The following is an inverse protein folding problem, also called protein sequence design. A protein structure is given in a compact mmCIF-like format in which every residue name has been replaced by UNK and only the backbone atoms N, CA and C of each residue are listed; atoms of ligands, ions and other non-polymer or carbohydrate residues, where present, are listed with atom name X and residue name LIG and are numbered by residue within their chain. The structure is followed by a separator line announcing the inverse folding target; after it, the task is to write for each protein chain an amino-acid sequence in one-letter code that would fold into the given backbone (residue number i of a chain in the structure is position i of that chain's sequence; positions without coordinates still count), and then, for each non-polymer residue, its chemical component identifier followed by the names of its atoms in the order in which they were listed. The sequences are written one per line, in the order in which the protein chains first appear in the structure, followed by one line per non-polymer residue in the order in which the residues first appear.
data_IF_591879819921
#
_entry.id   IF_591879819921
#
_cell.length_a   1.000
_cell.length_b   1.000
_cell.length_c   1.000
_cell.angle_alpha   90.00
_cell.angle_beta   90.00
_cell.angle_gamma   90.00
#
_symmetry.space_group_name_H-M   'P 1'
#
loop_
_entity.id
_entity.type
_entity.pdbx_description
1 polymer ?
#
# COMPACT_ATOMS: atom_id res chain seq x y z
N UNK A 1 13.80 -7.83 -7.12
CA UNK A 1 14.06 -8.24 -5.38
C UNK A 1 12.19 -9.06 -5.46
N UNK A 2 11.92 -10.27 -4.96
CA UNK A 2 10.83 -10.76 -4.60
C UNK A 2 10.52 -10.76 -3.64
N UNK A 3 9.02 -10.16 -3.49
CA UNK A 3 8.32 -9.58 -1.93
C UNK A 3 6.81 -10.70 -1.92
N UNK A 4 6.59 -10.76 -0.46
CA UNK A 4 5.42 -11.28 -0.50
C UNK A 4 4.61 -10.42 0.14
N UNK A 5 3.66 -9.71 -1.07
CA UNK A 5 2.20 -9.57 -0.86
C UNK A 5 0.98 -10.02 -0.35
N UNK A 6 0.59 -8.80 1.01
CA UNK A 6 -0.25 -9.95 2.21
C UNK A 6 -1.88 -9.93 1.53
N UNK A 7 -2.25 -11.04 1.58
CA UNK A 7 -4.19 -10.52 1.53
C UNK A 7 -4.89 -11.11 2.66
N UNK A 8 -6.05 -11.01 2.82
CA UNK A 8 -6.71 -11.44 3.99
C UNK A 8 -7.41 -12.63 3.66
N UNK A 9 -7.93 -13.08 4.85
CA UNK A 9 -8.46 -14.98 4.71
C UNK A 9 -9.28 -15.33 3.28
N UNK A 10 -8.95 -16.58 3.08
CA UNK A 10 -9.62 -16.42 1.50
C UNK A 10 -9.02 -16.08 1.03
N UNK A 11 -7.85 -15.69 0.64
CA UNK A 11 -7.19 -15.24 -0.69
C UNK A 11 -7.45 -14.24 -1.39
N UNK A 12 -8.42 -13.74 -0.46
CA UNK A 12 -8.81 -12.28 -1.10
C UNK A 12 -8.17 -10.73 -0.36
N UNK A 13 -8.56 -9.81 -1.46
CA UNK A 13 -7.79 -8.43 -1.15
C UNK A 13 -8.52 -7.47 -0.01
N UNK A 14 -7.66 -6.89 1.22
CA UNK A 14 -7.77 -6.64 2.30
C UNK A 14 -8.42 -5.43 2.33
N UNK A 15 -9.76 -5.22 2.63
CA UNK A 15 -10.65 -3.73 2.67
C UNK A 15 -9.72 -2.68 3.51
N UNK A 16 -9.76 -1.55 2.83
CA UNK A 16 -8.66 -0.88 4.05
C UNK A 16 -9.60 -0.35 5.10
N UNK A 17 -11.16 -0.05 4.81
CA UNK A 17 -11.24 0.79 5.69
C UNK A 17 -12.13 -0.57 6.93
N UNK A 18 -11.48 -2.02 6.70
CA UNK A 18 -12.08 -2.84 7.78
C UNK A 18 -11.44 -4.13 8.50
N UNK A 19 -9.85 -4.03 7.53
CA UNK A 19 -9.20 -4.95 7.84
C UNK A 19 -8.78 -4.38 9.39
N UNK A 20 -8.69 -6.19 9.99
CA UNK A 20 -8.25 -5.65 11.13
C UNK A 20 -7.02 -5.12 12.31
N UNK A 21 -6.80 -4.07 12.48
CA UNK A 21 -5.43 -3.78 12.38
C UNK A 21 -4.97 -4.08 13.98
N UNK A 22 -5.81 -4.77 14.81
CA UNK A 22 -5.34 -5.09 16.17
C UNK A 22 -5.06 -6.32 16.12
N UNK A 23 -5.09 -7.20 14.67
CA UNK A 23 -4.45 -8.48 15.23
C UNK A 23 -2.79 -8.49 14.74
N UNK A 24 -2.31 -9.83 15.52
CA UNK A 24 -1.35 -10.09 15.59
C UNK A 24 0.09 -9.45 14.46
N UNK A 25 -1.14 -10.00 13.39
CA UNK A 25 0.05 -10.21 12.45
C UNK A 25 0.48 -8.30 11.84
N UNK A 26 0.24 -7.00 12.34
CA UNK A 26 0.74 -6.05 12.27
C UNK A 26 1.53 -5.81 13.70
N UNK A 27 2.07 -6.25 14.18
CA UNK A 27 3.04 -6.25 15.33
C UNK A 27 4.52 -6.73 14.42
N UNK A 28 5.01 -5.34 14.97
CA UNK A 28 6.18 -4.93 14.06
C UNK A 28 6.17 -5.44 12.39
N UNK A 29 4.85 -4.80 11.87
CA UNK A 29 4.89 -5.06 10.80
C UNK A 29 5.44 -3.75 10.22
N UNK A 30 6.35 -3.80 9.37
CA UNK A 30 7.27 -2.37 8.71
C UNK A 30 7.19 -2.62 7.39
N UNK A 31 7.13 -1.64 6.31
CA UNK A 31 7.51 -2.07 5.05
C UNK A 31 6.91 -1.21 4.17
N UNK A 32 6.14 -1.76 2.92
CA UNK A 32 5.72 -0.58 1.73
C UNK A 32 4.19 -1.32 1.28
N UNK A 33 3.21 -0.46 1.14
CA UNK A 33 2.13 -0.60 0.86
C UNK A 33 1.76 -0.17 -0.17
N UNK A 34 0.67 -0.53 -0.60
CA UNK A 34 -0.10 -0.33 -2.36
C UNK A 34 -1.78 0.14 -1.84
N UNK A 35 -2.19 1.09 -1.84
CA UNK A 35 -3.72 1.51 -1.87
C UNK A 35 -4.32 1.50 -3.06
N UNK A 36 -5.81 0.72 -3.57
CA UNK A 36 -6.10 0.67 -5.13
C UNK A 36 -7.55 0.98 -4.93
N UNK A 37 -8.58 1.64 -5.59
CA UNK A 37 -9.81 1.21 -6.09
C UNK A 37 -9.80 0.75 -7.04
N UNK A 38 -11.21 -0.49 -6.28
CA UNK A 38 -11.92 -1.30 -7.40
C UNK A 38 -12.83 -1.30 -8.32
N UNK A 39 -12.77 0.62 -8.66
CA UNK A 39 -14.03 0.75 -9.88
C UNK A 39 -13.79 0.63 -10.57
N UNK A 40 -14.75 0.31 -12.04
CA UNK A 40 -14.65 0.31 -13.31
C UNK A 40 -13.21 0.17 -14.06
N UNK A 41 -12.56 1.21 -13.07
CA UNK A 41 -11.38 1.12 -14.06
C UNK A 41 -10.39 1.02 -12.84
N UNK A 42 -10.13 0.06 -12.09
CA UNK A 42 -9.21 -0.02 -11.33
C UNK A 42 -7.79 0.76 -11.26
N UNK A 43 -7.61 1.60 -10.52
CA UNK A 43 -6.36 2.07 -10.29
C UNK A 43 -6.03 2.46 -9.00
N UNK A 44 -4.57 2.73 -8.84
CA UNK A 44 -3.60 2.82 -7.35
C UNK A 44 -3.90 4.45 -6.91
N UNK A 45 -4.09 4.58 -5.76
CA UNK A 45 -4.86 5.72 -5.48
C UNK A 45 -3.51 6.15 -4.28
N UNK A 46 -2.60 5.17 -3.56
CA UNK A 46 -1.52 5.65 -2.61
C UNK A 46 -0.57 4.71 -2.53
N UNK A 47 0.47 5.05 -2.91
CA UNK A 47 1.93 4.30 -2.15
C UNK A 47 2.82 4.81 -1.09
N UNK A 48 3.23 4.01 -0.56
CA UNK A 48 4.06 4.68 0.63
C UNK A 48 5.02 3.39 1.55
N UNK A 49 5.04 4.00 2.49
CA UNK A 49 6.30 3.04 3.33
C UNK A 49 5.92 3.25 5.21
N UNK A 50 6.04 2.56 6.09
CA UNK A 50 6.76 2.71 6.96
C UNK A 50 6.13 1.92 7.67
N UNK A 51 5.62 1.95 9.05
CA UNK A 51 4.45 1.31 10.26
C UNK A 51 2.89 0.82 9.64
N UNK A 52 2.68 -0.56 9.31
CA UNK A 52 1.86 -0.45 8.34
C UNK A 52 0.50 -0.22 8.58
N UNK A 53 0.06 -0.55 10.00
CA UNK A 53 -1.13 -0.20 10.83
C UNK A 53 -1.23 1.19 10.85
N UNK A 54 -0.05 1.85 11.10
CA UNK A 54 -0.19 3.34 11.51
C UNK A 54 -0.27 3.85 10.00
N UNK A 55 -0.13 4.02 9.17
CA UNK A 55 -0.20 3.87 7.74
C UNK A 55 -2.14 4.03 7.25
N UNK A 56 -2.01 2.14 7.46
CA UNK A 56 -3.78 2.65 6.92
C UNK A 56 -4.53 3.60 8.17
N UNK A 57 -4.26 3.10 9.01
CA UNK A 57 -5.28 4.10 9.66
C UNK A 57 -5.58 5.79 9.44
N UNK A 58 -3.96 6.01 9.14
CA UNK A 58 -3.91 7.79 8.84
C UNK A 58 -5.12 7.47 7.45
N UNK A 59 -4.39 6.55 6.36
CA UNK A 59 -5.48 6.88 5.14
C UNK A 59 -6.77 6.21 5.36
N UNK A 60 -7.47 6.06 6.34
CA UNK A 60 -8.58 5.74 6.48
C UNK A 60 -9.37 7.13 7.00
N UNK A 61 -8.73 8.39 7.20
CA UNK A 61 -9.10 9.76 8.16
C UNK A 61 -7.85 10.81 6.90
N UNK A 62 -7.64 10.26 5.97
CA UNK A 62 -6.91 11.03 4.67
C UNK A 62 -8.41 11.74 3.71
N UNK A 63 -8.48 12.59 3.67
CA UNK A 63 -9.96 13.34 2.70
C UNK A 63 -9.27 12.72 1.08
N UNK A 64 -8.32 12.59 0.70
CA UNK A 64 -7.46 12.67 -0.57
C UNK A 64 -7.52 11.05 -0.79
N UNK A 65 -7.52 10.42 -0.09
CA UNK A 65 -7.78 9.07 -0.06
C UNK A 65 -8.96 8.58 -0.11
N UNK A 66 -9.78 9.40 0.80
CA UNK A 66 -11.55 8.38 1.29
C UNK A 66 -12.31 8.83 -0.18
N UNK A 67 -11.78 9.96 -0.73
CA UNK A 67 -12.33 10.18 -2.02
C UNK A 67 -13.08 9.38 -2.63
N UNK A 68 -11.84 8.18 -2.84
CA UNK A 68 -12.20 6.89 -3.62
C UNK A 68 -13.31 5.76 -2.78
N UNK A 69 -13.18 6.21 -1.74
CA UNK A 69 -13.89 5.08 -1.06
C UNK A 69 -15.59 4.72 -1.76
N UNK A 70 -16.34 5.37 -2.73
CA UNK A 70 -16.76 4.62 -3.42
C UNK A 70 -17.21 3.85 -4.60
N UNK A 71 -15.74 3.72 -4.81
CA UNK A 71 -15.41 2.82 -5.37
C UNK A 71 -14.56 1.55 -5.02
N UNK A 72 -14.89 1.75 -3.52
CA UNK A 72 -14.52 0.42 -2.83
C UNK A 72 -12.68 0.68 -2.57
N UNK A 73 -12.25 0.54 -1.43
CA UNK A 73 -10.81 0.68 -1.46
C UNK A 73 -10.41 -0.64 -1.14
N UNK A 74 -8.90 -1.01 -1.24
CA UNK A 74 -8.05 -2.20 -1.27
C UNK A 74 -6.94 -1.91 -0.63
N UNK A 75 -6.09 -2.76 0.19
CA UNK A 75 -4.81 -2.20 0.80
C UNK A 75 -4.32 -3.79 0.42
N UNK A 76 -2.58 -3.94 0.17
CA UNK A 76 -1.58 -4.74 -0.01
C UNK A 76 -0.57 -4.01 0.90
N UNK A 77 0.13 -5.12 1.44
CA UNK A 77 1.77 -4.49 1.96
C UNK A 77 2.80 -5.76 1.89
N UNK A 78 3.83 -4.99 2.04
CA UNK A 78 5.29 -6.00 1.72
C UNK A 78 6.18 -5.77 3.09
N UNK A 79 6.59 -6.73 3.88
CA UNK A 79 7.03 -6.48 4.72
C UNK A 79 9.20 -6.16 3.93
N UNK A 80 9.47 -5.30 4.08
CA UNK A 80 11.02 -4.41 3.63
C UNK A 80 11.63 -4.13 5.10
N UNK A 81 12.99 -4.37 4.42
CA UNK A 81 13.96 -3.73 5.25
C UNK A 81 14.36 -1.88 5.28
N UNK A 82 14.72 -1.48 5.76
CA UNK A 82 14.69 -0.23 5.64
C UNK A 82 15.66 0.48 5.04
N UNK A 83 16.20 0.00 4.72
CA UNK A 83 17.53 0.01 3.85
C UNK A 83 17.07 0.26 2.33
N UNK A 84 16.08 -0.12 1.87
CA UNK A 84 15.33 -0.83 0.33
C UNK A 84 14.10 0.00 0.47
N UNK A 85 13.51 0.48 1.64
CA UNK A 85 12.25 0.98 1.23
C UNK A 85 11.83 2.25 0.14
N UNK A 86 13.03 2.93 0.20
CA UNK A 86 12.72 4.35 -0.14
C UNK A 86 12.73 3.65 -1.74
N UNK A 87 13.81 2.92 -2.27
CA UNK A 87 13.91 2.49 -3.97
C UNK A 87 12.74 1.70 -4.11
N UNK A 88 12.07 0.88 -3.18
CA UNK A 88 11.07 -0.04 -3.55
C UNK A 88 10.05 1.07 -3.69
N UNK A 89 9.79 1.99 -2.79
CA UNK A 89 8.86 2.92 -3.02
C UNK A 89 8.95 3.87 -4.24
N UNK A 90 9.83 4.08 -4.28
CA UNK A 90 10.20 4.91 -5.61
C UNK A 90 9.77 4.23 -7.32
N UNK A 91 10.33 2.90 -7.05
CA UNK A 91 9.74 1.59 -8.22
C UNK A 91 8.41 1.46 -8.04
N UNK A 92 7.28 2.01 -7.26
CA UNK A 92 6.23 1.38 -7.19
C UNK A 92 5.71 2.89 -7.25
N UNK A 93 6.16 3.60 -6.81
CA UNK A 93 5.17 5.24 -7.50
C UNK A 93 5.37 5.53 -9.26
N UNK A 94 6.40 5.12 -9.63
CA UNK A 94 6.72 5.42 -11.39
C UNK A 94 5.98 4.41 -11.74
N UNK A 95 6.26 2.70 -11.31
CA UNK A 95 5.44 2.27 -12.27
C UNK A 95 3.57 1.81 -11.87
N UNK A 96 3.13 2.26 -10.72
CA UNK A 96 1.60 2.96 -10.23
C UNK A 96 1.35 3.54 -10.77
N UNK A 97 1.80 4.76 -11.32
CA UNK A 97 1.26 6.36 -10.89
C UNK A 97 -0.12 6.43 -10.00
N UNK A 98 0.46 6.32 -8.86
CA UNK A 98 -0.85 6.64 -7.86
C UNK A 98 -1.66 8.12 -7.68
N UNK A 99 -2.80 8.25 -7.40
CA UNK A 99 -3.46 8.91 -7.60
C UNK A 99 -3.27 10.45 -6.35
N UNK A 100 -2.82 10.03 -5.54
CA UNK A 100 -2.76 10.64 -4.32
C UNK A 100 -1.16 10.89 -4.09
N UNK A 101 -1.01 11.72 -3.61
CA UNK A 101 0.95 11.97 -3.05
C UNK A 101 1.80 12.49 -4.14
N UNK A 102 2.29 13.74 -3.94
CA UNK A 102 3.07 14.22 -4.43
C UNK A 102 4.86 14.18 -4.49
N UNK A 103 4.97 13.75 -3.44
CA UNK A 103 6.63 13.78 -3.12
C UNK A 103 6.91 12.22 -2.83
N UNK A 104 7.68 11.42 -3.92
CA UNK A 104 8.45 9.94 -3.47
C UNK A 104 9.58 10.19 -3.73
N UNK A 105 10.14 9.08 -2.67
CA UNK A 105 12.37 8.88 -2.66
C UNK A 105 12.57 9.10 -4.14
N UNK A 106 13.65 9.92 -4.26
CA UNK A 106 14.06 10.53 -5.54
C UNK A 106 15.82 9.78 -4.99
N UNK A 107 15.58 8.44 -5.00
CA UNK A 107 16.38 7.33 -5.00
C UNK A 107 16.68 6.47 -6.55
N UNK A 108 17.64 5.48 -6.30
CA UNK A 108 17.20 4.65 -7.39
C UNK A 108 16.22 3.73 -7.34
N UNK A 109 15.67 3.92 -8.11
CA UNK A 109 14.45 2.57 -7.84
C UNK A 109 14.69 0.98 -7.75
N UNK A 110 14.46 0.53 -7.04
CA UNK A 110 14.46 -1.41 -6.43
C UNK A 110 13.18 -2.06 -6.91
N UNK A 111 13.49 -2.52 -8.31
CA UNK A 111 12.45 -3.10 -8.87
C UNK A 111 11.98 -4.43 -8.13
N UNK A 112 10.59 -4.95 -7.65
CA UNK A 112 9.86 -5.78 -6.76
C UNK A 112 8.79 -6.27 -8.11
N UNK A 113 8.10 -7.46 -7.72
CA UNK A 113 7.38 -8.13 -8.11
C UNK A 113 5.94 -7.55 -7.77
N UNK A 114 5.24 -7.09 -8.82
CA UNK A 114 3.76 -6.74 -8.47
C UNK A 114 2.79 -7.75 -7.50
N UNK A 115 1.76 -7.14 -7.22
CA UNK A 115 0.81 -8.21 -6.13
C UNK A 115 -0.01 -8.81 -7.25
N UNK A 116 -0.25 -8.03 -8.67
CA UNK A 116 -1.19 -8.52 -9.62
C UNK A 116 -0.47 -8.77 -11.11
#
# INVERSE_FOLDING_TARGET
MNVKWIKCNGEVWCPLGTVNLSHAHFDNMEGVYIIWHGGNNPATVRVGQGIIKDRIAEHRNDPQVQAYAPLGLFVTWASIATNYRNGVEAFLAAKLSPKVGERFPNVVPIEVNLPW
#
